data_IF_255118458946
#
_entry.id   IF_255118458946
#
_cell.length_a   1.000
_cell.length_b   1.000
_cell.length_c   1.000
_cell.angle_alpha   90.00
_cell.angle_beta   90.00
_cell.angle_gamma   90.00
#
_symmetry.space_group_name_H-M   'P 1'
#
loop_
_entity.id
_entity.type
_entity.pdbx_description
1 polymer ?
#
# COMPACT_ATOMS: atom_id res chain seq x y z
N UNK A 1 9.73 21.01 -1.82
CA UNK A 1 8.79 21.05 -2.43
C UNK A 1 7.91 19.91 -2.20
N UNK A 2 6.27 20.32 -1.56
CA UNK A 2 5.67 19.50 -1.79
C UNK A 2 5.12 18.44 -2.60
N UNK A 3 4.49 17.55 -2.54
CA UNK A 3 3.94 16.95 -3.77
C UNK A 3 2.43 17.04 -3.69
N UNK A 4 1.39 16.84 -4.47
CA UNK A 4 0.30 17.05 -4.62
C UNK A 4 -0.67 15.62 -4.56
N UNK A 5 -1.99 15.63 -3.88
CA UNK A 5 -2.68 14.97 -3.53
C UNK A 5 -3.04 13.62 -5.24
N UNK A 6 -2.75 14.54 -6.30
CA UNK A 6 -2.72 14.40 -7.77
C UNK A 6 -1.67 13.09 -8.10
N UNK A 7 -0.36 13.95 -7.70
CA UNK A 7 0.29 12.74 -7.81
C UNK A 7 0.30 11.18 -6.78
N UNK A 8 -0.34 11.33 -5.47
CA UNK A 8 -0.55 10.16 -5.10
C UNK A 8 -1.66 9.13 -5.55
N UNK A 9 -2.38 10.06 -5.98
CA UNK A 9 -3.17 9.09 -6.42
C UNK A 9 -2.96 8.52 -8.03
N UNK A 10 -2.13 9.17 -8.74
CA UNK A 10 -1.47 8.83 -10.29
C UNK A 10 -0.90 7.28 -9.63
N UNK A 11 -0.22 7.18 -8.48
CA UNK A 11 0.75 6.14 -8.08
C UNK A 11 -0.16 5.17 -7.75
N UNK A 12 -1.08 5.78 -6.92
CA UNK A 12 -2.51 4.51 -6.43
C UNK A 12 -3.00 3.69 -7.40
N UNK A 13 -2.71 4.30 -8.76
CA UNK A 13 -3.92 3.79 -10.37
C UNK A 13 -2.17 3.12 -10.70
N UNK A 14 -0.98 3.39 -10.58
CA UNK A 14 -0.22 2.97 -11.19
C UNK A 14 0.36 1.27 -11.92
N UNK A 15 -0.41 0.55 -10.71
CA UNK A 15 0.04 -0.88 -11.30
C UNK A 15 -1.74 -1.57 -10.11
N UNK A 16 -1.94 -2.98 -10.56
CA UNK A 16 -2.97 -3.29 -10.00
C UNK A 16 -2.93 -3.43 -8.38
N UNK A 17 -1.55 -3.84 -7.93
CA UNK A 17 -0.95 -3.59 -6.43
C UNK A 17 -0.48 -2.45 -6.41
N UNK A 18 -0.43 -1.47 -5.10
CA UNK A 18 0.52 -0.80 -4.94
C UNK A 18 0.60 -0.80 -3.60
N UNK A 19 1.72 -0.88 -3.26
CA UNK A 19 1.70 -0.70 -1.63
C UNK A 19 2.95 0.44 -1.09
N UNK A 20 2.23 1.31 -0.31
CA UNK A 20 3.39 2.19 0.27
C UNK A 20 3.66 1.94 1.83
N UNK A 21 4.92 2.00 1.51
CA UNK A 21 6.02 1.20 2.51
C UNK A 21 7.16 1.70 3.53
N UNK A 22 7.94 1.19 4.28
CA UNK A 22 9.13 1.78 4.30
C UNK A 22 10.10 0.59 4.46
N UNK A 23 11.33 0.37 4.24
CA UNK A 23 12.23 -0.79 4.10
C UNK A 23 12.60 -1.36 5.62
N UNK A 24 12.28 -0.77 6.56
CA UNK A 24 12.60 -1.59 8.05
C UNK A 24 11.34 -1.47 8.55
N UNK A 25 9.78 -1.49 8.16
CA UNK A 25 8.28 -2.05 8.34
C UNK A 25 8.38 -3.25 8.46
N UNK A 26 7.89 -4.14 9.63
CA UNK A 26 7.58 -5.35 9.74
C UNK A 26 6.23 -5.65 9.60
N UNK A 27 5.03 -4.86 9.26
CA UNK A 27 4.25 -4.85 8.82
C UNK A 27 3.96 -4.87 6.96
N UNK A 28 5.13 -4.10 6.72
CA UNK A 28 5.64 -3.80 5.48
C UNK A 28 5.76 -4.84 4.60
N UNK A 29 6.59 -5.81 5.18
CA UNK A 29 7.00 -7.27 4.63
C UNK A 29 6.10 -8.27 5.22
N UNK A 30 5.35 -8.21 6.29
CA UNK A 30 4.09 -9.26 6.21
C UNK A 30 3.43 -8.66 4.52
N UNK A 31 2.93 -7.94 4.38
CA UNK A 31 2.24 -7.17 3.05
C UNK A 31 2.69 -7.43 2.00
N UNK A 32 4.05 -7.38 1.68
CA UNK A 32 4.37 -7.90 0.42
C UNK A 32 4.77 -9.31 0.38
N UNK A 33 4.98 -10.14 1.60
CA UNK A 33 5.02 -11.97 1.70
C UNK A 33 3.45 -12.27 1.14
N UNK A 34 2.22 -11.83 1.78
CA UNK A 34 1.05 -12.00 0.66
C UNK A 34 0.69 -12.01 -0.52
N UNK A 35 1.40 -10.78 -1.09
CA UNK A 35 1.28 -10.97 -2.03
C UNK A 35 2.29 -12.11 -2.78
N UNK A 36 3.36 -12.49 -2.49
CA UNK A 36 4.20 -13.36 -2.97
C UNK A 36 3.78 -14.54 -3.26
N UNK A 37 2.83 -14.84 -1.55
CA UNK A 37 2.47 -16.26 -1.59
C UNK A 37 1.08 -16.44 -2.31
N UNK A 38 0.81 -15.63 -3.41
CA UNK A 38 -0.05 -15.57 -4.36
C UNK A 38 0.05 -15.14 -5.87
N UNK A 39 1.51 -15.31 -5.53
CA UNK A 39 1.86 -15.11 -6.92
C UNK A 39 1.25 -13.76 -7.80
N UNK A 40 1.15 -13.14 -6.89
CA UNK A 40 1.08 -11.43 -7.25
C UNK A 40 2.22 -10.57 -7.13
N UNK A 41 2.34 -9.71 -8.66
CA UNK A 41 3.25 -8.73 -8.13
C UNK A 41 3.20 -7.04 -7.80
N UNK A 42 3.55 -6.60 -7.45
CA UNK A 42 3.25 -5.43 -6.40
C UNK A 42 4.63 -4.41 -6.68
N UNK A 43 4.06 -3.45 -6.74
CA UNK A 43 4.70 -1.94 -6.39
C UNK A 43 4.88 -1.08 -5.27
N UNK A 44 6.00 -1.49 -4.92
CA UNK A 44 6.50 -0.78 -3.74
C UNK A 44 7.01 0.55 -3.50
N UNK A 45 6.00 1.34 -2.80
CA UNK A 45 6.56 2.52 -2.86
C UNK A 45 7.13 2.62 -1.58
N UNK A 46 8.95 3.02 -1.44
CA UNK A 46 9.40 2.58 -0.17
C UNK A 46 9.75 4.38 0.39
N UNK A 47 8.41 4.86 1.21
CA UNK A 47 8.39 6.41 1.71
C UNK A 47 10.05 6.75 2.58
N UNK A 48 10.84 5.44 3.10
CA UNK A 48 11.93 6.54 3.82
C UNK A 48 13.10 6.43 2.68
N UNK A 49 13.18 6.26 1.63
CA UNK A 49 14.17 6.22 0.39
C UNK A 49 13.46 7.76 -0.11
N UNK A 50 12.28 8.31 0.22
CA UNK A 50 12.21 9.59 -0.57
C UNK A 50 12.17 10.54 0.26
N UNK A 51 12.78 11.50 0.20
CA UNK A 51 12.75 12.96 1.06
C UNK A 51 11.41 13.83 1.27
N UNK A 52 10.79 13.55 0.45
CA UNK A 52 9.04 14.05 0.62
C UNK A 52 8.39 13.03 1.03
N UNK A 53 8.98 11.50 1.99
CA UNK A 53 8.17 10.75 2.61
C UNK A 53 7.07 11.03 3.26
N UNK A 54 7.05 12.44 4.35
CA UNK A 54 6.26 12.33 5.08
C UNK A 54 5.18 13.21 4.49
N UNK A 55 5.47 13.96 3.14
CA UNK A 55 4.15 14.20 2.71
C UNK A 55 3.43 13.46 2.35
N UNK A 56 3.97 12.42 1.28
CA UNK A 56 3.28 11.32 0.93
C UNK A 56 2.16 10.29 2.32
N UNK A 57 2.92 10.58 3.10
CA UNK A 57 2.24 10.15 4.54
C UNK A 57 0.76 10.64 4.78
N UNK A 58 1.03 12.27 4.87
CA UNK A 58 0.32 13.47 4.99
C UNK A 58 -0.93 13.00 3.76
N UNK A 59 -0.49 13.01 3.31
CA UNK A 59 -1.76 12.49 1.64
C UNK A 59 -2.66 11.53 1.71
N UNK A 60 -1.90 10.39 2.47
CA UNK A 60 -2.17 8.73 2.40
C UNK A 60 -3.25 8.94 3.60
N UNK A 61 -3.03 9.56 4.63
CA UNK A 61 -3.86 9.79 5.66
C UNK A 61 -5.27 10.45 5.35
N UNK A 62 -4.95 11.72 4.84
CA UNK A 62 -6.29 12.27 4.18
C UNK A 62 -7.09 11.45 3.06
N UNK A 63 -6.30 10.46 2.33
CA UNK A 63 -7.28 9.67 1.46
C UNK A 63 -7.62 8.07 2.56
N UNK A 64 -7.25 7.74 3.39
CA UNK A 64 -7.24 6.53 3.92
C UNK A 64 -7.76 6.16 5.26
N UNK A 65 -7.63 7.93 6.12
CA UNK A 65 -7.78 8.38 7.79
C UNK A 65 -6.06 7.35 8.63
N UNK A 66 -5.59 6.74 7.84
CA UNK A 66 -3.97 6.80 8.89
C UNK A 66 -3.00 7.45 7.86
N UNK A 67 -1.73 7.62 8.57
CA UNK A 67 -0.60 7.89 7.99
C UNK A 67 0.41 6.59 8.18
N UNK A 68 -0.01 5.60 8.73
CA UNK A 68 1.03 4.33 9.12
C UNK A 68 1.17 3.85 7.84
N UNK A 69 2.50 2.91 8.17
CA UNK A 69 2.96 1.82 6.27
C UNK A 69 2.45 0.56 7.01
N UNK A 70 2.24 -0.15 6.39
CA UNK A 70 1.79 -0.08 4.82
C UNK A 70 0.53 0.62 4.89
N UNK A 71 0.46 1.45 3.63
CA UNK A 71 -1.30 1.48 3.20
C UNK A 71 -1.08 0.43 1.56
N UNK A 72 -2.09 -0.10 1.58
CA UNK A 72 -2.14 -1.50 0.65
C UNK A 72 -3.11 -1.28 -0.13
N UNK A 73 -3.36 -0.80 -1.71
CA UNK A 73 -4.30 -0.60 -2.74
C UNK A 73 -4.30 -1.98 -3.66
N UNK A 74 -5.18 -2.12 -4.03
CA UNK A 74 -5.36 -3.31 -5.11
C UNK A 74 -6.42 -2.41 -6.13
N UNK A 75 -6.20 -2.27 -7.61
CA UNK A 75 -7.04 -1.64 -8.63
C UNK A 75 -7.18 -0.85 -8.09
N UNK A 76 -6.95 0.45 -7.47
CA UNK A 76 -6.97 1.48 -7.13
C UNK A 76 -7.61 1.65 -5.41
N UNK A 77 -8.39 0.49 -5.59
CA UNK A 77 -8.61 0.53 -4.44
C UNK A 77 -8.18 0.36 -2.61
N UNK A 78 -8.51 1.04 -1.85
CA UNK A 78 -7.63 0.85 -0.48
C UNK A 78 -8.19 -0.53 0.10
N UNK A 79 -7.10 -1.28 0.59
CA UNK A 79 -7.85 -2.06 1.30
C UNK A 79 -7.01 -2.31 3.04
N UNK A 80 -6.31 -1.44 3.55
CA UNK A 80 -5.66 -1.48 4.63
C UNK A 80 -4.31 -1.38 5.14
N UNK A 81 -4.08 -1.82 6.32
CA UNK A 81 -2.96 -2.39 6.41
C UNK A 81 -2.04 -3.33 6.03
N UNK A 82 -1.10 -3.75 6.89
CA UNK A 82 -0.66 -5.28 7.17
C UNK A 82 -1.80 -6.38 7.41
N UNK A 83 -1.71 -5.85 8.77
CA UNK A 83 -2.84 -6.87 9.43
C UNK A 83 -4.24 -6.90 8.49
N UNK A 84 -5.02 -5.73 8.26
CA UNK A 84 -6.04 -6.14 7.10
C UNK A 84 -5.64 -6.70 6.26
N UNK A 85 -4.40 -6.94 5.42
CA UNK A 85 -4.22 -7.43 4.36
C UNK A 85 -4.14 -8.70 4.55
N UNK A 86 -3.35 -9.17 5.55
CA UNK A 86 -3.22 -10.41 6.46
C UNK A 86 -4.42 -11.42 6.28
N UNK A 87 -5.41 -10.54 7.16
CA UNK A 87 -6.93 -11.21 7.48
C UNK A 87 -7.65 -11.82 5.98
N UNK A 88 -7.12 -10.45 5.31
CA UNK A 88 -8.19 -10.52 4.10
C UNK A 88 -7.41 -11.52 2.94
N UNK A 89 -6.14 -11.72 2.99
CA UNK A 89 -5.64 -13.31 2.42
C UNK A 89 -6.36 -14.57 3.05
N UNK A 90 -6.10 -14.49 4.62
CA UNK A 90 -6.78 -15.66 5.60
C UNK A 90 -8.18 -16.36 5.23
N UNK A 91 -8.74 -15.09 4.97
CA UNK A 91 -10.46 -15.59 4.80
C UNK A 91 -10.52 -15.62 3.58
N UNK A 92 -10.23 -15.34 2.44
CA UNK A 92 -10.41 -15.80 1.05
C UNK A 92 -11.00 -14.42 0.28
N UNK A 93 -11.13 -13.06 0.97
CA UNK A 93 -11.55 -12.04 0.76
C UNK A 93 -10.52 -11.56 -0.56
N UNK A 94 -9.16 -11.58 0.07
CA UNK A 94 -8.35 -10.86 -1.26
C UNK A 94 -8.26 -11.02 -2.33
N UNK A 95 -8.48 -12.60 -2.60
CA UNK A 95 -8.12 -13.32 -3.72
C UNK A 95 -9.26 -12.64 -4.66
N UNK A 96 -10.54 -12.60 -3.97
CA UNK A 96 -11.43 -12.11 -4.60
C UNK A 96 -11.56 -10.84 -5.19
N UNK A 97 -10.57 -10.10 -4.80
CA UNK A 97 -10.59 -8.46 -5.27
C UNK A 97 -9.72 -8.77 -6.41
N UNK A 98 -9.20 -9.82 -7.17
CA UNK A 98 -8.53 -10.00 -8.28
C UNK A 98 -9.10 -10.74 -9.27
N UNK A 99 -10.46 -11.15 -9.36
CA UNK A 99 -11.38 -12.04 -9.89
C UNK A 99 -11.99 -11.30 -11.05
#
# INVERSE_FOLDING_TARGET
MTIDRETVENLIKSDTVVIFSKTYCPYCKMAKEVFDKMNKTYKAIELDEKDDGEDYQDILGEITGARSVPRVFVKGEFIGGGTDVKKAFENGELAKRFD
#
